data_IF_909167994806
#
_entry.id   IF_909167994806
#
_cell.length_a   1.000
_cell.length_b   1.000
_cell.length_c   1.000
_cell.angle_alpha   90.00
_cell.angle_beta   90.00
_cell.angle_gamma   90.00
#
_symmetry.space_group_name_H-M   'P 1'
#
loop_
_entity.id
_entity.type
_entity.pdbx_description
1 polymer ?
#
# COMPACT_ATOMS: atom_id res chain seq x y z
N UNK A 1 9.95 -5.56 -9.11
CA UNK A 1 9.47 -5.81 -9.75
C UNK A 1 7.84 -4.80 -10.15
N UNK A 2 7.66 -4.29 -11.42
CA UNK A 2 6.17 -3.11 -11.32
C UNK A 2 5.16 -4.19 -11.32
N UNK A 3 4.26 -3.89 -10.60
CA UNK A 3 2.87 -4.52 -10.76
C UNK A 3 2.16 -3.87 -11.47
N UNK A 4 0.97 -4.51 -12.23
CA UNK A 4 -0.04 -4.27 -13.82
C UNK A 4 -0.78 -2.99 -13.03
N UNK A 5 -1.39 -3.03 -11.45
CA UNK A 5 -2.20 -2.47 -11.07
C UNK A 5 -1.47 -2.29 -10.03
N UNK A 6 -1.28 -0.46 -9.65
CA UNK A 6 -0.76 0.07 -8.45
C UNK A 6 -1.64 0.22 -7.49
N UNK A 7 -1.17 0.01 -6.14
CA UNK A 7 -2.03 0.72 -4.85
C UNK A 7 -1.34 1.78 -4.40
N UNK A 8 -2.17 2.44 -3.47
CA UNK A 8 -1.46 3.72 -2.50
C UNK A 8 -0.02 2.88 -1.30
N UNK A 9 1.11 3.13 -1.80
CA UNK A 9 2.44 2.68 -0.99
C UNK A 9 2.85 3.96 0.20
N UNK A 10 2.94 3.49 1.47
CA UNK A 10 3.42 4.20 2.40
C UNK A 10 4.97 4.46 2.18
N UNK A 11 5.56 3.53 1.62
CA UNK A 11 6.99 3.13 1.34
C UNK A 11 7.59 4.04 -0.02
N UNK A 12 8.47 4.66 0.06
CA UNK A 12 9.41 5.30 -0.72
C UNK A 12 9.98 4.14 -1.44
N UNK A 13 10.34 3.53 -2.90
CA UNK A 13 10.82 2.90 -3.36
C UNK A 13 12.42 3.47 -4.03
N UNK A 14 12.32 4.71 -3.84
CA UNK A 14 13.88 5.29 -4.09
C UNK A 14 14.76 5.36 -2.54
N UNK A 15 13.57 4.99 -1.35
CA UNK A 15 14.24 4.85 0.16
C UNK A 15 14.41 3.55 0.50
N UNK A 16 14.05 3.02 0.09
CA UNK A 16 13.53 1.17 0.19
C UNK A 16 13.64 0.42 -0.88
N UNK A 17 14.76 -0.44 -0.80
CA UNK A 17 14.72 -1.13 -1.83
C UNK A 17 16.62 -1.33 -2.37
N UNK A 18 16.85 -2.37 -3.15
CA UNK A 18 17.81 -2.88 -3.54
C UNK A 18 18.75 -1.65 -4.39
N UNK A 19 17.92 -0.62 -4.84
CA UNK A 19 17.88 0.38 -6.12
C UNK A 19 18.78 1.63 -4.72
N UNK A 20 18.24 1.44 -3.64
CA UNK A 20 18.64 2.60 -2.28
C UNK A 20 19.85 2.62 -2.02
N UNK A 21 20.67 1.63 -2.15
CA UNK A 21 22.20 0.76 -1.58
C UNK A 21 22.78 1.35 -2.17
N UNK A 22 24.16 2.07 -1.75
CA UNK A 22 25.37 3.01 -2.43
C UNK A 22 25.92 2.10 -3.33
N UNK A 23 26.38 0.84 -3.24
CA UNK A 23 26.94 -0.28 -3.84
C UNK A 23 26.02 -1.34 -4.31
N UNK A 24 24.54 -1.35 -4.60
CA UNK A 24 23.65 -2.02 -5.40
C UNK A 24 24.67 -2.29 -7.03
N UNK A 25 25.07 -3.26 -7.32
CA UNK A 25 25.34 -3.82 -8.68
C UNK A 25 24.20 -3.00 -9.69
N UNK A 26 24.71 -2.32 -11.11
CA UNK A 26 23.95 -2.60 -11.79
C UNK A 26 22.96 -3.48 -12.92
N UNK A 27 21.66 -3.12 -12.80
CA UNK A 27 20.74 -4.16 -13.71
C UNK A 27 21.26 -4.67 -14.64
N UNK A 28 21.41 -6.41 -15.15
CA UNK A 28 22.25 -6.41 -16.57
C UNK A 28 20.85 -7.44 -17.24
N UNK A 29 21.00 -7.61 -18.17
CA UNK A 29 20.05 -8.00 -19.35
C UNK A 29 20.53 -9.06 -19.68
N UNK A 30 20.74 -10.78 -19.81
CA UNK A 30 21.01 -11.97 -20.82
C UNK A 30 19.80 -12.34 -21.19
N UNK A 31 20.57 -13.11 -22.61
CA UNK A 31 19.48 -13.72 -23.63
C UNK A 31 18.23 -14.14 -22.89
N UNK A 32 16.79 -14.08 -23.66
CA UNK A 32 15.93 -14.75 -23.14
C UNK A 32 15.70 -16.34 -23.25
N UNK A 33 15.41 -17.03 -22.47
CA UNK A 33 15.09 -18.31 -22.90
C UNK A 33 13.65 -18.44 -23.50
N UNK A 34 13.86 -19.93 -24.19
CA UNK A 34 12.09 -20.24 -24.52
C UNK A 34 11.07 -20.40 -23.81
N UNK A 35 10.58 -19.97 -23.80
CA UNK A 35 9.02 -20.85 -22.77
C UNK A 35 7.94 -20.35 -23.33
N UNK A 36 6.82 -20.78 -23.21
CA UNK A 36 5.47 -21.08 -23.45
C UNK A 36 5.09 -19.76 -22.70
N UNK A 37 4.31 -18.64 -23.57
CA UNK A 37 3.25 -17.85 -22.55
C UNK A 37 2.36 -18.46 -22.28
N UNK A 38 1.68 -18.67 -20.92
CA UNK A 38 0.01 -18.93 -20.94
C UNK A 38 -0.69 -17.73 -20.44
N UNK A 39 -1.75 -17.69 -21.07
CA UNK A 39 -2.95 -16.76 -20.94
C UNK A 39 -2.65 -15.47 -20.64
N UNK A 40 -3.09 -14.59 -22.36
CA UNK A 40 -2.28 -13.36 -22.25
C UNK A 40 -3.85 -12.38 -21.59
N UNK A 41 -3.22 -11.76 -20.40
CA UNK A 41 -3.59 -11.14 -19.61
C UNK A 41 -3.77 -9.33 -19.60
N UNK A 42 -3.36 -9.26 -20.60
CA UNK A 42 -3.03 -7.40 -21.31
C UNK A 42 -4.06 -7.10 -21.85
N UNK A 43 -5.34 -7.39 -22.95
CA UNK A 43 -6.38 -7.36 -23.32
C UNK A 43 -7.34 -6.87 -21.65
N UNK A 44 -6.88 -7.61 -20.78
CA UNK A 44 -8.26 -7.65 -19.68
C UNK A 44 -7.69 -6.64 -18.80
N UNK A 45 -6.17 -6.46 -18.28
CA UNK A 45 -5.71 -5.68 -17.26
C UNK A 45 -6.32 -3.51 -17.27
N UNK A 46 -7.10 -3.24 -18.92
CA UNK A 46 -7.53 -1.49 -18.60
C UNK A 46 -9.32 -1.97 -18.07
N UNK A 47 -9.74 -2.69 -18.20
CA UNK A 47 -11.23 -3.04 -17.69
C UNK A 47 -10.68 -3.65 -16.05
N UNK A 48 -9.91 -4.21 -16.16
CA UNK A 48 -9.44 -4.48 -13.84
C UNK A 48 -9.46 -3.40 -13.40
N UNK A 49 -8.42 -2.33 -14.11
CA UNK A 49 -7.77 -1.24 -13.41
C UNK A 49 -9.00 0.00 -13.41
N UNK A 50 -9.95 -0.12 -14.12
CA UNK A 50 -11.12 0.64 -14.36
C UNK A 50 -12.20 0.26 -13.03
N UNK A 51 -12.42 -0.71 -12.83
CA UNK A 51 -13.13 -1.54 -12.15
C UNK A 51 -12.37 -1.70 -10.51
N UNK A 52 -11.59 -1.43 -10.56
CA UNK A 52 -10.97 -0.94 -9.01
C UNK A 52 -10.81 -0.04 -8.87
N UNK A 53 -10.54 0.99 -9.88
CA UNK A 53 -10.48 2.67 -10.08
C UNK A 53 -12.02 3.04 -8.76
N UNK A 54 -13.04 2.31 -9.64
CA UNK A 54 -14.29 2.62 -9.03
C UNK A 54 -14.80 2.54 -7.81
N UNK A 55 -14.10 0.86 -7.35
CA UNK A 55 -14.26 0.59 -5.93
C UNK A 55 -13.49 1.69 -4.80
N UNK A 56 -12.16 1.54 -5.47
CA UNK A 56 -11.11 2.49 -4.48
C UNK A 56 -12.02 3.67 -4.27
N UNK A 57 -12.32 4.44 -5.52
CA UNK A 57 -13.09 5.58 -5.51
C UNK A 57 -14.61 5.82 -4.24
N UNK A 58 -14.79 4.82 -3.88
CA UNK A 58 -15.78 5.04 -2.95
C UNK A 58 -16.06 3.91 -1.64
N UNK A 59 -14.99 3.10 -1.47
CA UNK A 59 -14.35 2.53 -0.58
C UNK A 59 -13.89 3.11 0.87
N UNK A 60 -14.64 3.72 1.77
CA UNK A 60 -14.24 4.90 3.15
C UNK A 60 -12.66 3.74 3.99
N UNK A 61 -12.69 2.64 3.44
CA UNK A 61 -11.32 2.31 4.15
C UNK A 61 -10.24 2.61 3.36
N UNK A 62 -10.11 2.17 1.70
CA UNK A 62 -9.12 2.29 1.00
C UNK A 62 -9.06 4.23 1.08
N UNK A 63 -9.81 5.56 0.51
CA UNK A 63 -10.13 6.67 0.71
C UNK A 63 -8.94 7.27 2.37
N UNK A 64 -9.22 6.22 3.27
CA UNK A 64 -8.91 6.55 4.40
C UNK A 64 -7.14 6.09 4.37
N UNK A 65 -6.87 4.96 3.91
CA UNK A 65 -5.18 4.41 3.52
C UNK A 65 -4.63 5.59 2.79
N UNK A 66 -5.24 6.28 1.17
CA UNK A 66 -4.24 7.16 0.67
C UNK A 66 -4.48 8.28 1.19
N UNK A 67 -5.79 8.40 2.60
CA UNK A 67 -5.05 9.93 2.75
C UNK A 67 -4.12 9.50 3.95
N UNK A 68 -3.97 8.75 4.67
CA UNK A 68 -2.55 8.35 5.43
C UNK A 68 -1.17 8.20 4.47
N UNK A 69 -1.19 7.96 3.00
CA UNK A 69 -0.43 7.93 2.76
C UNK A 69 0.19 9.32 2.04
N UNK A 70 -0.97 10.30 1.76
CA UNK A 70 -0.84 11.46 1.58
C UNK A 70 -0.04 12.40 2.64
N UNK A 71 -0.66 12.30 3.34
CA UNK A 71 0.00 12.24 4.84
C UNK A 71 1.67 12.45 5.26
N UNK A 72 1.73 11.16 5.31
CA UNK A 72 3.01 10.65 5.30
C UNK A 72 3.64 11.03 4.29
N UNK A 73 3.57 11.07 2.75
CA UNK A 73 4.23 11.84 1.23
C UNK A 73 4.61 13.51 2.26
N UNK A 74 3.70 14.44 2.62
CA UNK A 74 3.72 15.33 2.98
C UNK A 74 5.06 15.65 4.24
N UNK A 75 4.51 14.66 5.10
CA UNK A 75 5.58 14.56 6.25
C UNK A 75 7.19 14.14 5.77
N UNK A 76 7.33 13.27 4.67
CA UNK A 76 8.66 12.93 4.31
C UNK A 76 9.34 14.67 3.48
N UNK A 77 8.40 15.09 3.06
CA UNK A 77 8.78 16.47 2.53
C UNK A 77 9.16 17.21 3.05
N UNK A 78 9.02 17.28 4.47
CA UNK A 78 9.50 18.28 5.55
C UNK A 78 11.17 18.09 5.71
N UNK A 79 12.27 18.91 5.33
CA UNK A 79 13.42 19.10 5.40
C UNK A 79 14.01 19.55 6.70
N UNK A 80 13.62 20.53 7.14
CA UNK A 80 13.70 21.69 8.43
C UNK A 80 12.67 21.49 9.64
N UNK A 81 13.36 21.16 10.69
CA UNK A 81 12.79 21.18 12.21
C UNK A 81 12.63 22.10 12.78
N UNK A 82 11.74 22.94 13.45
CA UNK A 82 11.89 23.79 14.67
C UNK A 82 12.83 23.20 15.82
N UNK A 83 13.89 23.98 16.28
CA UNK A 83 14.61 23.62 17.70
C UNK A 83 13.73 24.19 19.19
N UNK A 84 12.92 24.82 18.95
CA UNK A 84 11.93 25.40 19.80
C UNK A 84 11.22 24.39 20.34
N UNK A 85 11.09 24.18 21.47
CA UNK A 85 9.68 23.51 22.16
C UNK A 85 8.53 24.00 21.92
N UNK A 86 8.26 25.22 21.73
CA UNK A 86 6.64 25.53 21.16
C UNK A 86 6.33 25.57 19.69
N UNK A 87 7.85 25.60 19.04
CA UNK A 87 7.44 24.81 17.44
C UNK A 87 7.48 23.86 17.30
N UNK A 88 8.03 22.69 18.11
CA UNK A 88 7.58 21.28 18.10
C UNK A 88 6.52 20.92 19.10
N UNK A 89 5.46 21.79 19.73
CA UNK A 89 4.48 20.93 20.36
C UNK A 89 3.59 21.72 19.06
N UNK A 90 3.40 23.06 18.86
CA UNK A 90 2.25 23.20 17.48
C UNK A 90 2.72 22.16 15.82
N UNK A 91 3.50 22.23 15.93
CA UNK A 91 3.86 20.68 14.81
C UNK A 91 3.22 19.33 15.11
N UNK A 92 3.58 18.99 16.70
CA UNK A 92 2.76 17.71 16.78
C UNK A 92 1.25 18.07 16.60
N UNK A 93 0.50 19.04 17.11
CA UNK A 93 -0.99 19.26 17.20
C UNK A 93 -1.14 19.52 15.83
N UNK A 94 -0.92 20.14 15.23
CA UNK A 94 -1.40 19.99 13.63
C UNK A 94 -1.21 18.40 13.13
N UNK A 95 0.12 17.83 13.27
CA UNK A 95 -0.08 16.75 12.75
C UNK A 95 -1.21 16.03 13.59
N UNK A 96 -1.45 15.58 14.83
CA UNK A 96 -2.57 15.24 15.89
C UNK A 96 -4.20 15.36 14.80
N UNK A 97 -4.25 16.76 14.81
CA UNK A 97 -5.29 17.27 14.17
C UNK A 97 -5.90 16.96 12.50
N UNK A 98 -4.66 16.57 12.12
CA UNK A 98 -4.65 16.20 10.64
C UNK A 98 -5.44 14.68 10.80
N UNK A 99 -4.80 13.55 11.67
CA UNK A 99 -4.73 12.44 11.63
C UNK A 99 -6.19 11.91 12.37
N UNK A 100 -6.79 13.31 12.68
CA UNK A 100 -7.93 13.48 13.64
C UNK A 100 -9.08 13.58 12.58
N UNK A 101 -9.00 14.33 11.85
CA UNK A 101 -9.79 14.33 10.94
C UNK A 101 -10.20 13.70 9.50
N UNK A 102 -8.60 12.97 9.55
CA UNK A 102 -8.61 11.92 8.60
C UNK A 102 -9.47 10.66 9.19
N UNK A 103 -9.26 10.11 10.30
CA UNK A 103 -9.95 9.02 10.82
C UNK A 103 -11.78 9.66 11.23
N UNK A 104 -12.00 10.91 11.45
CA UNK A 104 -13.29 10.97 11.34
C UNK A 104 -13.90 11.42 10.02
N UNK A 105 -13.57 12.10 9.05
CA UNK A 105 -13.84 11.14 7.62
C UNK A 105 -14.05 9.98 7.46
N UNK A 106 -13.55 8.80 7.57
CA UNK A 106 -13.53 7.27 7.88
C UNK A 106 -14.75 7.27 8.60
N UNK A 107 -14.94 7.55 9.86
CA UNK A 107 -16.02 7.47 10.72
C UNK A 107 -17.41 7.86 10.26
N UNK A 108 -17.38 9.02 9.87
CA UNK A 108 -18.74 9.28 8.93
C UNK A 108 -19.03 8.87 7.70
N UNK A 109 -18.20 8.45 6.99
CA UNK A 109 -18.39 7.54 6.19
C UNK A 109 -19.22 6.11 6.17
N UNK A 110 -18.63 5.86 7.44
CA UNK A 110 -19.05 4.34 8.20
C UNK A 110 -20.59 4.59 8.84
N UNK A 111 -20.71 5.71 8.81
CA UNK A 111 -22.14 5.86 9.92
C UNK A 111 -22.05 6.35 11.46
N UNK A 112 -20.75 6.24 12.29
CA UNK A 112 -19.84 6.15 13.19
C UNK A 112 -19.98 7.18 13.82
N UNK A 113 -20.06 7.97 15.13
CA UNK A 113 -20.05 8.90 15.26
C UNK A 113 -18.59 9.70 15.51
N UNK A 114 -18.12 10.63 15.42
CA UNK A 114 -16.85 11.36 14.98
C UNK A 114 -16.28 11.32 16.94
N UNK A 115 -14.87 11.09 16.51
CA UNK A 115 -13.68 11.08 17.85
C UNK A 115 -13.28 12.53 18.56
N UNK A 116 -13.61 13.00 19.46
CA UNK A 116 -13.06 14.25 20.05
C UNK A 116 -11.33 14.20 20.22
N UNK A 117 -10.59 13.40 20.57
CA UNK A 117 -8.91 12.94 20.55
C UNK A 117 -8.97 11.71 19.94
N UNK A 118 -7.37 11.16 18.92
CA UNK A 118 -7.04 9.85 18.58
C UNK A 118 -6.83 9.37 20.20
N UNK A 119 -7.28 8.48 20.64
CA UNK A 119 -6.68 7.93 21.76
C UNK A 119 -5.50 7.36 21.38
N UNK A 120 -4.89 8.12 22.28
CA UNK A 120 -3.32 8.09 22.09
C UNK A 120 -2.29 7.15 23.32
N UNK A 121 -3.31 6.49 24.43
CA UNK A 121 -2.88 6.10 25.70
C UNK A 121 -1.69 5.13 25.53
N UNK A 122 -0.71 5.19 24.86
CA UNK A 122 0.52 4.35 24.60
C UNK A 122 1.68 5.55 25.36
N UNK A 123 1.24 5.30 26.45
CA UNK A 123 2.90 6.08 27.36
C UNK A 123 3.78 5.10 26.85
N UNK A 124 4.16 5.52 25.86
CA UNK A 124 5.69 4.56 25.49
C UNK A 124 6.70 5.00 26.27
N UNK A 125 7.03 3.87 27.15
CA UNK A 125 8.67 4.89 28.42
C UNK A 125 9.72 4.81 27.29
N UNK A 126 9.84 6.13 27.38
CA UNK A 126 11.60 6.76 26.79
C UNK A 126 12.73 5.47 27.25
N UNK A 127 12.84 4.39 26.48
CA UNK A 127 14.16 4.03 27.42
C UNK A 127 14.13 2.40 26.42
N UNK A 128 14.61 2.29 24.94
CA UNK A 128 16.10 1.63 24.47
C UNK A 128 16.86 2.26 23.43
N UNK A 129 18.53 2.37 23.61
CA UNK A 129 19.25 2.58 22.93
C UNK A 129 19.57 1.59 21.35
N UNK A 130 18.71 2.08 20.52
CA UNK A 130 19.56 1.13 18.96
C UNK A 130 20.88 0.74 18.75
N UNK A 131 21.21 -0.16 19.48
CA UNK A 131 22.75 -0.80 19.42
C UNK A 131 22.69 -1.49 17.78
N UNK A 132 23.42 -0.49 16.51
CA UNK A 132 22.96 -1.31 14.67
C UNK A 132 23.93 -2.67 14.90
N UNK A 133 23.21 -3.31 14.59
CA UNK A 133 23.54 -4.72 14.28
C UNK A 133 23.09 -5.28 12.90
N UNK A 134 23.56 -5.34 11.65
CA UNK A 134 23.63 -5.38 10.54
C UNK A 134 22.65 -7.35 10.46
N UNK A 135 22.30 -7.46 9.46
CA UNK A 135 21.85 -8.62 9.03
C UNK A 135 20.38 -9.10 8.99
N UNK A 136 19.50 -9.19 8.29
CA UNK A 136 17.90 -10.13 7.79
C UNK A 136 16.57 -9.01 8.58
N UNK A 137 16.94 -8.01 7.88
CA UNK A 137 15.21 -7.25 7.52
C UNK A 137 14.54 -7.38 6.71
N UNK A 138 14.18 -8.80 6.48
CA UNK A 138 12.91 -9.15 6.10
C UNK A 138 11.78 -8.34 7.07
N UNK A 139 10.92 -7.42 6.16
CA UNK A 139 9.76 -6.90 7.07
C UNK A 139 8.46 -7.91 7.20
N UNK A 140 8.67 -8.69 8.37
CA UNK A 140 7.47 -9.42 8.94
C UNK A 140 6.60 -8.40 8.66
N UNK A 141 5.07 -8.98 8.03
CA UNK A 141 4.10 -8.05 8.31
C UNK A 141 3.50 -8.38 9.86
N UNK A 142 4.17 -7.24 10.57
CA UNK A 142 3.56 -7.36 11.98
C UNK A 142 2.08 -6.77 11.74
N UNK A 143 1.61 -7.72 11.33
CA UNK A 143 -0.20 -7.90 12.05
C UNK A 143 0.73 -7.87 13.39
N UNK A 144 0.29 -6.60 14.27
CA UNK A 144 0.83 -7.08 16.09
C UNK A 144 -0.54 -7.46 15.68
N UNK A 145 -0.35 -9.08 16.81
CA UNK A 145 -1.45 -10.03 17.24
C UNK A 145 -1.84 -8.98 18.39
N UNK A 146 -3.02 -8.08 17.94
CA UNK A 146 -3.82 -7.21 19.01
C UNK A 146 -4.81 -8.83 19.79
N UNK A 147 -3.82 -9.45 20.92
CA UNK A 147 -4.42 -10.17 21.30
C UNK A 147 -4.97 -9.10 23.02
N UNK A 148 -6.45 -8.60 22.44
CA UNK A 148 -7.69 -8.66 23.45
C UNK A 148 -8.40 -7.87 23.18
N UNK A 149 -8.83 -8.38 21.94
CA UNK A 149 -10.88 -7.24 22.46
C UNK A 149 -10.99 -6.44 21.11
N UNK A 150 -10.45 -6.46 20.42
CA UNK A 150 -10.72 -5.08 19.15
C UNK A 150 -11.03 -6.00 17.67
N UNK A 151 -11.85 -6.14 17.18
CA UNK A 151 -12.06 -6.64 15.78
C UNK A 151 -11.06 -6.41 14.63
N UNK A 152 -10.11 -6.89 14.20
CA UNK A 152 -8.77 -6.95 13.82
C UNK A 152 -9.18 -6.19 12.44
N UNK A 153 -8.67 -5.09 12.13
CA UNK A 153 -9.22 -4.29 11.04
C UNK A 153 -8.96 -4.99 10.04
N UNK A 154 -10.26 -4.89 9.10
CA UNK A 154 -9.75 -5.80 8.05
C UNK A 154 -8.85 -5.24 6.65
N UNK A 155 -7.74 -5.87 6.20
CA UNK A 155 -6.83 -5.29 5.32
C UNK A 155 -7.46 -4.91 4.27
N UNK A 156 -7.73 -3.67 3.39
CA UNK A 156 -8.41 -3.35 2.38
C UNK A 156 -7.79 -3.76 1.36
N UNK A 157 -6.29 -3.57 1.37
CA UNK A 157 -5.51 -4.23 -0.03
C UNK A 157 -5.79 -5.25 -0.33
N UNK A 158 -5.82 -6.28 0.76
CA UNK A 158 -6.05 -7.61 0.31
C UNK A 158 -7.37 -8.32 0.21
N UNK A 159 -8.42 -7.45 0.55
CA UNK A 159 -9.96 -7.39 0.27
C UNK A 159 -9.98 -7.02 -1.27
N UNK A 160 -9.53 -5.90 -1.52
CA UNK A 160 -9.47 -5.08 -2.64
C UNK A 160 -8.83 -6.22 -4.16
N UNK A 161 -7.50 -6.71 -4.06
CA UNK A 161 -6.97 -7.80 -4.24
C UNK A 161 -7.80 -9.02 -4.75
N UNK A 162 -8.70 -9.38 -4.05
CA UNK A 162 -9.70 -10.70 -3.63
C UNK A 162 -10.58 -10.52 -4.86
N UNK A 163 -11.20 -8.64 -4.63
CA UNK A 163 -11.90 -8.46 -5.41
C UNK A 163 -11.32 -8.40 -7.28
N UNK A 164 -10.33 -8.10 -7.32
CA UNK A 164 -9.60 -7.99 -8.38
C UNK A 164 -9.09 -9.20 -9.34
N UNK A 165 -8.82 -10.40 -8.22
CA UNK A 165 -8.90 -11.31 -8.38
C UNK A 165 -10.22 -12.70 -8.89
N UNK A 166 -11.15 -12.20 -8.57
CA UNK A 166 -12.50 -12.51 -9.21
C UNK A 166 -12.97 -11.69 -10.12
N UNK A 167 -13.11 -10.61 -10.16
CA UNK A 167 -12.99 -10.01 -11.88
C UNK A 167 -12.18 -10.82 -13.03
N UNK A 168 -10.86 -10.84 -12.35
CA UNK A 168 -10.13 -11.47 -13.49
C UNK A 168 -10.17 -13.20 -13.81
N UNK A 169 -11.11 -13.78 -13.06
CA UNK A 169 -11.45 -15.05 -13.25
C UNK A 169 -12.92 -14.56 -14.41
N UNK A 170 -13.86 -13.66 -14.01
CA UNK A 170 -15.37 -13.61 -14.66
C UNK A 170 -14.59 -12.95 -16.24
N UNK A 171 -13.63 -11.72 -16.62
CA UNK A 171 -13.02 -11.46 -17.60
C UNK A 171 -12.40 -12.41 -18.76
N UNK A 172 -12.08 -13.39 -18.35
CA UNK A 172 -10.87 -14.19 -18.70
C UNK A 172 -11.58 -14.92 -20.08
N UNK A 173 -10.87 -14.65 -20.93
CA UNK A 173 -10.89 -15.09 -22.18
C UNK A 173 -11.24 -16.69 -22.46
N UNK A 174 -12.50 -16.84 -23.25
CA UNK A 174 -12.32 -18.28 -23.26
C UNK A 174 -11.85 -18.53 -24.60
N UNK A 175 -10.30 -18.83 -24.48
CA UNK A 175 -9.78 -18.92 -25.78
C UNK A 175 -10.05 -20.62 -25.75
N UNK A 176 -10.39 -20.90 -27.00
CA UNK A 176 -10.40 -21.87 -27.46
C UNK A 176 -9.43 -22.23 -28.24
N UNK A 177 -8.07 -23.11 -27.90
CA UNK A 177 -7.18 -22.68 -28.32
C UNK A 177 -6.95 -24.22 -29.13
N UNK A 178 -8.03 -24.06 -30.15
CA UNK A 178 -8.12 -25.19 -31.43
C UNK A 178 -8.54 -24.61 -32.52
N UNK A 179 -7.93 -23.39 -33.45
CA UNK A 179 -7.96 -23.55 -34.87
C UNK A 179 -6.64 -24.08 -35.63
N UNK A 180 -6.70 -25.48 -35.62
CA UNK A 180 -5.53 -26.00 -36.61
C UNK A 180 -6.16 -25.27 -38.02
N UNK A 181 -4.61 -24.31 -38.37
CA UNK A 181 -4.88 -23.59 -39.90
C UNK A 181 -4.46 -24.83 -40.53
N UNK A 182 -5.62 -24.89 -41.80
CA UNK A 182 -5.62 -26.18 -42.42
C UNK A 182 -4.67 -25.58 -43.48
N UNK A 183 -3.53 -25.93 -44.31
CA UNK A 183 -2.65 -25.73 -45.27
C UNK A 183 -2.97 -26.13 -46.48
N UNK A 184 -3.42 -24.83 -46.95
CA UNK A 184 -3.45 -24.99 -48.82
C UNK A 184 -2.52 -25.29 -48.71
N UNK A 185 -2.79 -26.02 -50.26
CA UNK A 185 -1.69 -26.77 -51.06
C UNK A 185 -1.95 -26.11 -52.14
#
# INVERSE_FOLDING_TARGET
MVPDINYPSLFDPEKIGESALDNALAWDQIAPTRFNRYNNYDSIIPTLASLHNARAANDPDYQFLQDQVDLAQGARGISVLPLQQSGRVAMRDEQEALALAIENKRRLSKGLEPLETLDTDDDVPESTPTVSNEETALPHNEVEDAADGEAATPDVLLLETGKILVDSISLRPTDSVASRSARES
#
